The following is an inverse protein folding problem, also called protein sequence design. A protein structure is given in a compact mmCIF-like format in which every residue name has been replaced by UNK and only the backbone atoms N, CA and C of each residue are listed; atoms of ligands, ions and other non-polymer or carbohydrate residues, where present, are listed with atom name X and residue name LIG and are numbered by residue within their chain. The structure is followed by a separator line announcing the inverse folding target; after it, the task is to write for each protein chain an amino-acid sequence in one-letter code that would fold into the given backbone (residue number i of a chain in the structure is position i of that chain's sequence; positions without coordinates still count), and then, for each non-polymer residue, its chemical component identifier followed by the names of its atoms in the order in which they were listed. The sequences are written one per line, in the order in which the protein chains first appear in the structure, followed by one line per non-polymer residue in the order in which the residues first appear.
data_IF_753719185455
#
_entry.id   IF_753719185455
#
_cell.length_a   1.000
_cell.length_b   1.000
_cell.length_c   1.000
_cell.angle_alpha   90.00
_cell.angle_beta   90.00
_cell.angle_gamma   90.00
#
_symmetry.space_group_name_H-M   'P 1'
#
loop_
_entity.id
_entity.type
_entity.pdbx_description
1 polymer ?
#
# COMPACT_ATOMS: atom_id res chain seq x y z
N UNK A 1 51.18 -48.81 1.98
CA UNK A 1 49.74 -48.91 1.18
C UNK A 1 48.65 -47.63 1.91
N UNK A 2 48.77 -45.96 1.48
CA UNK A 2 48.12 -45.47 2.02
C UNK A 2 46.89 -45.51 1.47
N UNK A 3 45.81 -45.30 1.33
CA UNK A 3 44.72 -44.90 1.25
C UNK A 3 44.36 -43.12 1.18
N UNK A 4 43.86 -42.55 0.37
CA UNK A 4 43.44 -40.94 0.32
C UNK A 4 42.00 -41.00 1.27
N UNK A 5 42.16 -40.29 2.16
CA UNK A 5 40.69 -39.59 2.41
C UNK A 5 40.02 -38.77 1.77
N UNK A 6 39.15 -38.87 0.84
CA UNK A 6 38.27 -38.37 0.09
C UNK A 6 37.17 -37.27 1.02
N UNK A 7 37.29 -35.80 1.37
CA UNK A 7 36.93 -35.03 2.51
C UNK A 7 35.47 -34.89 1.38
N UNK A 8 34.47 -34.66 1.23
CA UNK A 8 33.36 -34.32 0.17
C UNK A 8 33.31 -33.12 0.83
N UNK A 9 33.64 -32.07 -0.25
CA UNK A 9 33.29 -30.30 -0.18
C UNK A 9 32.09 -30.23 0.06
N UNK A 10 31.02 -30.23 0.90
CA UNK A 10 30.00 -30.14 1.60
C UNK A 10 29.85 -28.04 0.94
N UNK A 11 29.37 -28.26 -0.24
CA UNK A 11 28.80 -26.87 -1.19
C UNK A 11 27.46 -26.62 0.18
N UNK A 12 27.97 -25.44 0.83
CA UNK A 12 26.57 -24.73 1.19
C UNK A 12 26.07 -23.86 0.07
N UNK A 13 25.03 -24.56 -0.13
CA UNK A 13 23.95 -23.54 -1.09
C UNK A 13 23.52 -22.50 0.10
N UNK A 14 23.95 -21.47 -0.23
CA UNK A 14 23.71 -20.07 0.39
C UNK A 14 22.18 -19.75 -0.36
N UNK A 15 20.86 -20.61 -0.10
CA UNK A 15 20.19 -19.92 -0.41
C UNK A 15 19.67 -18.94 0.36
N UNK A 16 20.25 -17.85 -0.87
CA UNK A 16 19.42 -16.34 -0.21
C UNK A 16 18.29 -15.93 0.52
N UNK A 17 17.74 -15.76 2.27
CA UNK A 17 16.84 -15.96 2.30
C UNK A 17 16.50 -14.13 2.32
N UNK A 18 15.45 -14.41 0.59
CA UNK A 18 15.24 -13.35 0.60
C UNK A 18 14.33 -12.82 2.15
N UNK A 19 14.69 -11.47 2.42
CA UNK A 19 13.78 -10.91 4.00
C UNK A 19 12.85 -11.28 3.99
N UNK A 20 12.03 -11.83 5.13
CA UNK A 20 10.64 -11.63 4.75
C UNK A 20 9.87 -10.32 4.90
N UNK A 21 10.48 -9.45 4.98
CA UNK A 21 9.74 -7.87 4.88
C UNK A 21 9.41 -7.90 3.47
N UNK A 22 10.29 -8.61 2.72
CA UNK A 22 10.61 -8.01 1.01
C UNK A 22 8.99 -9.03 0.41
N UNK A 23 9.02 -10.50 0.81
CA UNK A 23 7.85 -11.25 0.75
C UNK A 23 6.13 -11.22 0.81
N UNK A 24 6.50 -10.43 2.16
CA UNK A 24 5.15 -9.23 2.87
C UNK A 24 4.95 -8.27 1.40
N UNK A 25 5.91 -7.31 1.46
CA UNK A 25 5.39 -6.20 0.38
C UNK A 25 5.03 -6.89 -1.00
N UNK A 26 5.30 -7.95 -1.31
CA UNK A 26 4.67 -8.67 -2.78
C UNK A 26 3.80 -9.12 -2.67
N UNK A 27 3.06 -10.19 -1.49
CA UNK A 27 2.07 -10.47 -1.75
C UNK A 27 0.90 -9.18 -1.24
N UNK A 28 1.24 -8.14 -0.49
CA UNK A 28 0.20 -7.02 -0.45
C UNK A 28 -0.24 -6.54 -1.94
N UNK A 29 1.25 -6.42 -2.46
CA UNK A 29 0.89 -5.92 -3.63
C UNK A 29 0.25 -6.65 -5.13
N UNK A 30 0.48 -8.28 -4.89
CA UNK A 30 0.03 -9.24 -5.58
C UNK A 30 -1.95 -8.94 -5.07
N UNK A 31 -2.29 -9.24 -3.59
CA UNK A 31 -3.43 -9.18 -3.28
C UNK A 31 -4.30 -7.80 -3.71
N UNK A 32 -3.83 -6.85 -3.67
CA UNK A 32 -4.52 -5.28 -4.37
C UNK A 32 -4.53 -5.80 -5.97
N UNK A 33 -3.75 -5.92 -6.34
CA UNK A 33 -3.53 -6.52 -8.09
C UNK A 33 -5.06 -7.46 -8.60
N UNK A 34 -4.78 -8.38 -7.78
CA UNK A 34 -5.55 -9.62 -7.86
C UNK A 34 -7.13 -9.09 -7.79
N UNK A 35 -7.15 -8.34 -6.46
CA UNK A 35 -8.57 -7.58 -6.10
C UNK A 35 -9.01 -7.09 -7.25
N UNK A 36 -8.47 -6.43 -8.07
CA UNK A 36 -8.69 -5.53 -9.05
C UNK A 36 -8.91 -5.97 -10.18
N UNK A 37 -8.23 -6.78 -10.63
CA UNK A 37 -8.75 -7.78 -11.90
C UNK A 37 -10.18 -8.27 -12.09
N UNK A 38 -11.02 -8.55 -10.94
CA UNK A 38 -11.97 -9.08 -10.83
C UNK A 38 -13.05 -8.23 -10.53
N UNK A 39 -12.99 -7.14 -10.34
CA UNK A 39 -13.51 -6.01 -9.84
C UNK A 39 -14.65 -5.59 -10.51
N UNK A 40 -15.71 -5.57 -10.73
CA UNK A 40 -17.21 -5.43 -11.38
C UNK A 40 -17.73 -4.18 -10.82
N UNK A 41 -17.40 -3.75 -9.77
CA UNK A 41 -17.52 -2.19 -8.42
C UNK A 41 -16.51 -1.94 -7.85
N UNK A 42 -16.42 -0.50 -7.97
CA UNK A 42 -15.77 -0.04 -6.77
C UNK A 42 -16.00 1.29 -5.97
N UNK A 43 -15.65 1.00 -4.91
CA UNK A 43 -16.52 2.65 -4.30
C UNK A 43 -15.20 3.37 -3.65
N UNK A 44 -14.95 4.59 -2.77
CA UNK A 44 -14.08 5.46 -2.02
C UNK A 44 -14.85 5.42 -0.86
N UNK A 45 -14.71 5.17 0.51
CA UNK A 45 -15.27 4.75 1.47
C UNK A 45 -14.54 5.95 3.02
N UNK A 46 -14.63 6.85 3.37
CA UNK A 46 -14.85 7.73 4.69
C UNK A 46 -14.91 7.00 5.94
N UNK A 47 -14.38 6.33 6.88
CA UNK A 47 -14.73 4.85 7.64
C UNK A 47 -14.15 5.60 8.64
N UNK A 48 -15.01 5.65 9.78
CA UNK A 48 -14.36 5.87 11.20
C UNK A 48 -13.63 4.74 11.80
N UNK A 49 -12.34 5.08 12.36
CA UNK A 49 -11.34 4.15 13.34
C UNK A 49 -12.11 3.82 14.09
N UNK A 50 -12.88 4.28 14.96
CA UNK A 50 -12.90 3.48 16.13
C UNK A 50 -13.94 1.91 16.36
N UNK A 51 -14.92 1.93 15.34
CA UNK A 51 -16.41 1.44 15.48
C UNK A 51 -16.39 0.63 13.68
N UNK A 52 -15.39 0.67 12.68
CA UNK A 52 -15.42 0.78 11.09
C UNK A 52 -16.43 1.15 10.55
N UNK A 53 -17.16 2.24 11.34
CA UNK A 53 -18.56 2.78 10.68
C UNK A 53 -18.34 3.59 9.44
N UNK A 54 -18.93 3.15 8.21
CA UNK A 54 -18.70 3.85 6.82
C UNK A 54 -19.69 5.27 7.40
N UNK A 55 -18.59 6.52 7.19
CA UNK A 55 -19.29 7.59 7.28
C UNK A 55 -19.96 8.45 5.98
N UNK A 56 -19.47 7.58 4.89
CA UNK A 56 -19.94 8.58 3.75
C UNK A 56 -18.67 7.45 2.68
N UNK A 57 -19.92 6.69 1.37
CA UNK A 57 -19.45 6.51 0.55
C UNK A 57 -19.76 6.76 -0.85
N UNK A 58 -18.64 6.73 -1.95
CA UNK A 58 -19.11 7.25 -3.26
C UNK A 58 -18.23 6.01 -4.24
N UNK A 59 -19.76 5.59 -4.77
CA UNK A 59 -19.41 4.64 -6.23
C UNK A 59 -18.86 5.30 -7.23
N UNK A 60 -18.29 4.65 -7.64
CA UNK A 60 -17.37 4.57 -9.32
C UNK A 60 -18.26 3.91 -10.23
N UNK A 61 -18.38 5.05 -11.23
CA UNK A 61 -18.96 4.59 -12.82
C UNK A 61 -18.27 3.29 -13.59
N UNK A 62 -18.86 2.25 -14.02
CA UNK A 62 -18.16 1.04 -14.67
C UNK A 62 -16.68 1.70 -15.67
N UNK A 63 -16.82 2.65 -16.06
CA UNK A 63 -15.17 3.38 -16.67
C UNK A 63 -14.71 4.03 -15.74
N UNK A 64 -14.74 4.83 -14.57
CA UNK A 64 -13.87 4.81 -13.88
C UNK A 64 -13.52 3.08 -13.23
N UNK A 65 -14.11 2.50 -12.91
CA UNK A 65 -14.11 1.22 -12.14
C UNK A 65 -12.41 1.10 -13.56
N UNK A 66 -12.61 0.76 -14.83
CA UNK A 66 -11.67 0.16 -15.74
C UNK A 66 -10.57 1.27 -15.64
N UNK A 67 -10.45 2.43 -15.66
CA UNK A 67 -9.35 2.97 -15.74
C UNK A 67 -8.60 3.12 -13.88
N UNK A 68 -9.39 2.92 -13.18
CA UNK A 68 -8.67 2.09 -11.89
C UNK A 68 -8.12 1.23 -11.60
N UNK A 69 -8.11 0.22 -12.94
CA UNK A 69 -7.71 -1.08 -12.83
C UNK A 69 -6.34 -1.05 -13.47
N UNK A 70 -6.40 -0.21 -14.77
CA UNK A 70 -5.50 0.45 -15.86
C UNK A 70 -4.49 1.05 -15.14
N UNK A 71 -4.52 1.97 -13.92
CA UNK A 71 -3.69 2.99 -12.67
C UNK A 71 -3.14 1.89 -12.07
N UNK A 72 -3.83 0.69 -10.95
CA UNK A 72 -3.41 -0.54 -10.21
C UNK A 72 -2.52 -1.11 -10.55
N UNK A 73 -2.85 -1.71 -11.84
CA UNK A 73 -1.74 -2.99 -13.19
C UNK A 73 -0.20 -2.31 -12.86
N UNK A 74 -0.63 -1.05 -13.28
CA UNK A 74 0.89 -0.18 -13.44
C UNK A 74 1.84 -0.22 -11.82
N UNK A 75 1.07 -0.56 -10.73
CA UNK A 75 1.66 -0.61 -9.40
C UNK A 75 2.87 -2.17 -9.27
N UNK A 76 3.58 -1.66 -8.01
CA UNK A 76 4.77 -2.28 -7.98
C UNK A 76 4.44 -2.57 -6.21
N UNK A 77 5.14 -3.36 -5.59
CA UNK A 77 5.35 -3.82 -4.42
C UNK A 77 6.75 -2.87 -3.75
N UNK A 78 6.19 -2.09 -2.84
CA UNK A 78 7.22 -0.86 -1.95
C UNK A 78 8.82 -1.89 -1.65
N UNK A 79 9.75 -1.15 -1.94
CA UNK A 79 10.77 -1.13 -1.26
C UNK A 79 11.34 -0.67 0.51
N UNK A 80 10.17 0.03 0.42
CA UNK A 80 10.14 0.56 1.56
C UNK A 80 9.73 -0.70 2.66
N UNK A 81 10.41 -0.90 3.73
CA UNK A 81 10.04 -1.74 5.36
C UNK A 81 10.69 -1.03 6.27
N UNK A 82 9.59 -0.41 6.61
CA UNK A 82 9.46 0.58 8.13
C UNK A 82 9.82 -0.64 9.02
N UNK A 83 10.65 0.05 9.94
CA UNK A 83 10.77 -1.01 11.17
C UNK A 83 9.71 -0.08 12.40
N UNK A 84 9.18 -0.79 12.46
CA UNK A 84 8.07 -0.65 13.57
C UNK A 84 8.02 -0.25 15.11
N UNK A 85 8.16 1.56 14.87
CA UNK A 85 8.05 2.32 16.04
C UNK A 85 6.58 2.93 16.46
N UNK A 86 5.91 3.01 17.11
CA UNK A 86 4.71 3.01 17.93
C UNK A 86 3.89 3.88 16.86
N UNK A 87 2.65 3.25 16.26
CA UNK A 87 2.05 3.98 15.11
C UNK A 87 1.20 5.45 16.55
N UNK A 88 1.14 6.45 15.75
CA UNK A 88 0.63 7.74 16.52
C UNK A 88 -0.96 6.96 16.38
N UNK A 89 -1.38 8.19 17.16
CA UNK A 89 -2.72 8.18 17.96
C UNK A 89 -3.71 7.75 16.45
N UNK A 90 -4.58 6.72 16.45
CA UNK A 90 -5.28 6.72 15.35
C UNK A 90 -6.18 7.78 14.54
N UNK A 91 -6.44 8.55 13.27
CA UNK A 91 -7.26 9.46 13.19
C UNK A 91 -8.89 9.59 13.63
N UNK A 92 -9.50 10.06 13.62
CA UNK A 92 -10.87 10.12 13.87
C UNK A 92 -11.47 9.01 13.01
N UNK A 93 -10.78 8.97 11.36
CA UNK A 93 -11.58 8.63 10.54
C UNK A 93 -10.59 8.53 9.17
N UNK A 94 -10.55 7.42 8.55
CA UNK A 94 -9.75 7.71 7.23
C UNK A 94 -9.99 7.43 6.16
N UNK A 95 -9.68 7.23 4.64
CA UNK A 95 -10.26 7.16 3.32
C UNK A 95 -9.60 5.60 2.93
N UNK A 96 -10.66 4.84 2.26
CA UNK A 96 -10.42 3.42 2.17
C UNK A 96 -11.03 3.30 0.65
N UNK A 97 -10.20 2.90 -0.49
CA UNK A 97 -10.69 2.16 -1.72
C UNK A 97 -11.41 0.94 -1.39
N UNK A 98 -12.56 0.59 -1.51
CA UNK A 98 -13.23 -0.59 -1.80
C UNK A 98 -13.30 -1.42 -2.93
N UNK A 99 -12.74 -2.46 -3.08
CA UNK A 99 -12.89 -3.07 -4.08
C UNK A 99 -13.54 -4.43 -3.76
N UNK A 100 -14.63 -5.06 -4.41
CA UNK A 100 -14.85 -5.99 -3.64
C UNK A 100 -15.42 -6.41 -2.24
N UNK A 101 -14.56 -7.23 -1.59
CA UNK A 101 -14.17 -7.52 -0.14
C UNK A 101 -13.26 -6.80 0.25
N UNK A 102 -12.34 -6.38 -0.57
CA UNK A 102 -10.91 -5.58 0.04
C UNK A 102 -11.15 -4.07 0.40
N UNK A 103 -10.64 -3.65 1.19
CA UNK A 103 -10.15 -2.79 1.96
C UNK A 103 -8.93 -1.82 1.44
N UNK A 104 -8.36 -0.74 0.78
CA UNK A 104 -7.21 -0.51 0.70
C UNK A 104 -7.13 1.04 1.25
N UNK A 105 -6.67 0.99 2.68
CA UNK A 105 -6.19 2.32 2.73
C UNK A 105 -5.60 3.86 1.91
N UNK A 106 -6.30 4.88 1.24
CA UNK A 106 -5.44 5.47 0.69
C UNK A 106 -4.04 5.92 0.85
N UNK A 107 -3.62 6.09 2.18
CA UNK A 107 -2.47 6.39 2.82
C UNK A 107 -0.73 5.84 1.91
N UNK A 108 -1.77 3.95 2.17
CA UNK A 108 -0.98 3.18 1.56
C UNK A 108 -0.92 2.99 0.25
N UNK A 109 -1.31 3.91 -0.79
CA UNK A 109 -1.08 4.00 -2.38
C UNK A 109 0.41 5.15 -2.24
N UNK A 110 1.03 5.16 -2.67
CA UNK A 110 2.27 6.14 -2.92
C UNK A 110 2.37 5.97 -4.31
N UNK A 111 3.39 7.77 -4.83
CA UNK A 111 3.82 7.56 -5.78
C UNK A 111 5.39 7.47 -5.61
N UNK A 112 6.14 6.92 -6.56
CA UNK A 112 7.46 6.86 -6.64
C UNK A 112 8.06 7.73 -6.00
N UNK A 113 8.24 9.31 -6.77
CA UNK A 113 8.66 10.38 -5.81
C UNK A 113 8.45 10.66 -4.08
N UNK A 114 7.00 10.00 -3.77
CA UNK A 114 6.95 9.65 -2.59
C UNK A 114 7.54 8.71 -2.06
N UNK A 115 7.93 7.90 -2.05
CA UNK A 115 8.81 6.37 -1.47
C UNK A 115 10.28 6.85 -2.11
N UNK A 116 10.81 7.41 -2.81
CA UNK A 116 12.09 7.94 -2.75
C UNK A 116 12.51 9.04 -1.68
N UNK A 117 11.35 9.98 -1.42
CA UNK A 117 11.72 11.23 -0.26
C UNK A 117 11.71 10.63 0.69
N UNK A 118 10.60 9.87 1.10
CA UNK A 118 10.51 8.89 2.46
C UNK A 118 12.08 7.97 2.70
N UNK A 119 12.27 7.37 1.79
CA UNK A 119 13.73 6.32 1.81
C UNK A 119 14.55 7.54 1.66
N UNK A 120 14.98 8.42 1.83
CA UNK A 120 16.25 9.75 2.20
C UNK A 120 16.03 9.99 2.99
N UNK A 121 14.33 10.21 3.52
CA UNK A 121 14.15 10.43 4.62
C UNK A 121 14.79 9.89 6.01
N UNK A 122 14.21 8.42 6.10
CA UNK A 122 14.94 7.71 7.12
C UNK A 122 15.87 7.22 7.05
N UNK A 123 17.26 7.54 5.83
CA UNK A 123 18.47 7.29 5.82
C UNK A 123 19.45 8.60 6.69
N UNK A 124 18.97 9.94 6.99
CA UNK A 124 19.13 10.97 7.55
C UNK A 124 18.55 10.81 9.02
N UNK A 125 17.41 10.62 9.38
CA UNK A 125 16.72 10.31 11.03
C UNK A 125 16.40 8.75 11.21
N UNK A 126 17.47 8.09 12.11
CA UNK A 126 17.59 6.74 12.47
C UNK A 126 16.10 6.36 12.90
N UNK A 127 15.20 6.20 11.85
CA UNK A 127 14.58 5.07 12.02
C UNK A 127 12.78 5.50 12.85
N UNK A 128 12.54 6.10 13.05
CA UNK A 128 10.89 6.21 13.13
C UNK A 128 9.81 5.89 12.10
N UNK A 129 9.60 4.62 12.07
CA UNK A 129 8.70 4.29 11.41
C UNK A 129 7.45 5.06 10.63
N UNK A 130 7.22 5.13 9.59
CA UNK A 130 5.56 5.32 9.25
C UNK A 130 4.84 4.18 8.28
N UNK A 131 3.80 4.25 8.21
CA UNK A 131 3.07 2.99 7.36
C UNK A 131 3.93 2.24 6.49
N UNK A 132 4.23 1.43 6.19
CA UNK A 132 4.49 1.07 4.61
C UNK A 132 3.37 1.08 3.54
N UNK A 133 3.72 1.63 2.09
CA UNK A 133 2.67 1.53 1.20
C UNK A 133 2.43 -0.15 1.09
N UNK A 134 1.14 -0.19 0.59
CA UNK A 134 0.66 -1.78 -0.02
C UNK A 134 0.96 -1.84 -1.32
N UNK A 135 1.12 -0.42 -2.21
CA UNK A 135 1.47 -0.49 -3.41
C UNK A 135 1.96 1.16 -4.23
N UNK A 136 2.96 0.94 -4.90
CA UNK A 136 3.80 1.84 -5.29
C UNK A 136 3.52 2.19 -6.84
N UNK A 137 2.70 3.64 -7.16
CA UNK A 137 2.38 3.75 -8.43
C UNK A 137 3.41 4.74 -9.03
N UNK A 138 3.56 5.05 -10.61
CA UNK A 138 4.48 5.86 -11.15
C UNK A 138 3.27 7.40 -10.47
N UNK A 139 4.28 8.06 -10.86
CA UNK A 139 3.93 9.26 -10.45
C UNK A 139 2.56 10.20 -10.86
N UNK A 140 2.33 9.61 -12.64
CA UNK A 140 1.87 10.38 -13.41
C UNK A 140 0.49 8.98 -13.60
N UNK A 141 0.57 7.88 -12.97
CA UNK A 141 -0.36 7.07 -12.38
C UNK A 141 -1.26 7.60 -10.97
N UNK A 142 -0.20 7.55 -10.13
CA UNK A 142 -0.69 8.36 -8.78
C UNK A 142 -1.62 9.64 -9.17
N UNK A 143 -0.91 10.32 -9.66
CA UNK A 143 -2.02 11.76 -9.93
C UNK A 143 -3.04 11.65 -10.73
N UNK A 144 -3.04 10.92 -11.68
CA UNK A 144 -4.38 10.32 -12.27
C UNK A 144 -5.19 9.66 -11.01
N UNK A 145 -4.94 8.42 -10.46
CA UNK A 145 -5.81 7.98 -9.42
C UNK A 145 -6.40 8.98 -8.07
N UNK A 146 -5.45 9.94 -7.82
CA UNK A 146 -5.73 11.14 -6.45
C UNK A 146 -6.87 12.03 -7.41
N UNK A 147 -6.45 12.06 -8.76
CA UNK A 147 -7.88 12.91 -9.66
C UNK A 147 -9.55 12.34 -9.88
N UNK A 148 -9.03 11.42 -9.43
CA UNK A 148 -10.28 10.32 -9.35
C UNK A 148 -11.87 10.93 -9.08
N UNK A 149 -12.95 11.14 -9.17
CA UNK A 149 -14.01 11.64 -8.78
C UNK A 149 -14.19 11.52 -7.46
N UNK A 150 -14.51 10.44 -7.11
CA UNK A 150 -14.76 9.12 -5.88
C UNK A 150 -13.65 9.73 -4.69
N UNK A 151 -12.38 9.42 -5.24
CA UNK A 151 -11.48 10.04 -4.03
C UNK A 151 -11.58 11.53 -3.67
N UNK A 152 -11.58 12.35 -4.75
CA UNK A 152 -11.53 13.37 -4.08
C UNK A 152 -12.80 14.30 -3.36
N UNK A 153 -14.12 13.71 -3.34
CA UNK A 153 -15.39 13.82 -2.49
C UNK A 153 -14.60 13.24 -1.58
N UNK A 154 -13.94 11.78 -1.34
CA UNK A 154 -14.09 11.24 0.09
C UNK A 154 -12.98 12.10 0.64
N UNK A 155 -12.01 12.97 -0.07
CA UNK A 155 -11.10 13.49 0.89
C UNK A 155 -12.27 14.88 1.02
N UNK A 156 -13.00 15.59 0.37
CA UNK A 156 -13.89 16.81 0.78
C UNK A 156 -14.45 16.65 2.21
N UNK A 157 -14.98 15.42 1.91
CA UNK A 157 -16.14 14.63 2.82
C UNK A 157 -14.81 14.61 4.09
N UNK A 158 -13.81 14.01 4.23
CA UNK A 158 -12.82 14.03 5.66
C UNK A 158 -12.44 15.21 6.01
N UNK A 159 -12.57 16.11 5.37
CA UNK A 159 -11.93 17.34 5.56
C UNK A 159 -13.13 18.20 6.56
N UNK A 160 -14.11 18.03 5.66
CA UNK A 160 -15.50 18.67 6.80
C UNK A 160 -15.59 17.91 7.93
N UNK A 161 -15.60 16.83 8.17
CA UNK A 161 -15.45 15.95 9.56
C UNK A 161 -14.44 16.47 10.02
N UNK A 162 -13.08 16.63 9.84
CA UNK A 162 -11.77 16.83 10.68
C UNK A 162 -12.45 18.70 11.11
N UNK A 163 -13.32 19.57 10.56
CA UNK A 163 -13.03 20.67 11.14
C UNK A 163 -14.66 20.72 12.05
N UNK A 164 -15.42 19.74 11.43
CA UNK A 164 -16.36 19.84 12.64
C UNK A 164 -16.26 19.22 14.12
N UNK A 165 -14.93 18.47 14.40
CA UNK A 165 -14.51 17.99 15.43
C UNK A 165 -13.46 19.14 16.16
N UNK A 166 -13.25 20.16 15.74
CA UNK A 166 -12.09 21.01 16.44
C UNK A 166 -13.07 21.65 16.97
#
# INVERSE_FOLDING_TARGET
MKRPMIFPLITLLMVGCMSAPTQQAEERAAMVQGAVVHACAASVAVIRFSDDAVLSSFSMPKETVAELKGLLEQGRPSVYEPDFVSPPAPPLADIYLCIGDMKLNLESVWSESREASELEWLRKCDGEGRMAPQIVLPDAAYERFMALDAVQQARAALKCLENESR
#
